data_IF_761009580048
#
_entry.id   IF_761009580048
#
_cell.length_a   1.000
_cell.length_b   1.000
_cell.length_c   1.000
_cell.angle_alpha   90.00
_cell.angle_beta   90.00
_cell.angle_gamma   90.00
#
_symmetry.space_group_name_H-M   'P 1'
#
loop_
_entity.id
_entity.type
_entity.pdbx_description
1 polymer ?
#
# COMPACT_ATOMS: atom_id res chain seq x y z
N UNK A 1 2.05 18.90 0.44
CA UNK A 1 1.32 19.09 1.62
C UNK A 1 0.49 17.88 1.73
N UNK A 2 1.28 17.68 2.93
CA UNK A 2 -0.05 17.11 4.19
C UNK A 2 -1.03 17.60 4.75
N UNK A 3 -2.14 17.50 4.36
CA UNK A 3 -3.32 18.92 5.25
C UNK A 3 -4.07 17.87 6.20
N UNK A 4 -3.03 18.44 7.21
CA UNK A 4 -3.39 17.86 8.70
C UNK A 4 -4.89 18.68 9.06
N UNK A 5 -6.18 17.83 9.00
CA UNK A 5 -7.04 18.13 9.95
C UNK A 5 -7.96 17.05 9.92
N UNK A 6 -8.21 16.25 11.01
CA UNK A 6 -9.77 16.26 11.48
C UNK A 6 -10.02 14.61 10.66
N UNK A 7 -10.13 13.48 11.78
CA UNK A 7 -11.04 12.25 11.16
C UNK A 7 -10.56 11.40 9.65
N UNK A 8 -10.03 10.03 10.02
CA UNK A 8 -11.17 8.64 9.93
C UNK A 8 -10.14 8.11 10.89
N UNK A 9 -10.76 7.41 11.88
CA UNK A 9 -10.67 5.46 12.26
C UNK A 9 -10.36 4.92 10.70
N UNK A 10 -9.25 4.19 11.29
CA UNK A 10 -8.83 3.12 10.03
C UNK A 10 -10.39 1.89 9.55
N UNK A 11 -10.61 2.69 8.60
CA UNK A 11 -11.71 1.66 7.57
C UNK A 11 -11.19 0.88 6.75
N UNK A 12 -10.23 -0.26 7.59
CA UNK A 12 -9.59 -1.44 7.12
C UNK A 12 -10.76 -2.62 7.92
N UNK A 13 -11.76 -2.57 8.16
CA UNK A 13 -12.52 -3.50 8.35
C UNK A 13 -12.63 -4.86 8.10
N UNK A 14 -10.94 -5.47 7.69
CA UNK A 14 -10.70 -6.26 7.30
C UNK A 14 -10.07 -7.56 8.58
N UNK A 15 -10.47 -8.26 9.47
CA UNK A 15 -9.56 -8.77 10.81
C UNK A 15 -8.44 -9.93 9.59
N UNK A 16 -7.33 -10.21 9.89
CA UNK A 16 -6.81 -10.85 9.19
C UNK A 16 -7.37 -12.51 8.98
N UNK A 17 -7.49 -12.78 7.90
CA UNK A 17 -7.92 -14.02 7.76
C UNK A 17 -7.51 -15.49 8.87
N UNK A 18 -5.97 -14.98 8.42
CA UNK A 18 -5.29 -16.29 10.13
C UNK A 18 -4.22 -16.08 10.55
N UNK A 19 -4.97 -14.71 11.16
CA UNK A 19 -3.89 -13.60 12.42
C UNK A 19 -2.71 -12.81 11.97
N UNK A 20 -1.99 -13.37 10.31
CA UNK A 20 -1.14 -12.33 9.89
C UNK A 20 -1.77 -12.11 8.09
N UNK A 21 -2.52 -12.82 8.05
CA UNK A 21 -2.77 -12.59 6.18
C UNK A 21 -4.36 -11.62 6.35
N UNK A 22 -3.67 -10.67 4.98
CA UNK A 22 -4.64 -9.95 5.15
C UNK A 22 -5.02 -9.73 3.39
N UNK A 23 -6.04 -9.65 3.03
CA UNK A 23 -6.12 -9.23 1.95
C UNK A 23 -6.02 -7.68 1.75
N UNK A 24 -4.98 -6.99 0.79
CA UNK A 24 -4.78 -6.00 0.60
C UNK A 24 -4.77 -5.12 -0.97
N UNK A 25 -4.68 -4.07 -1.42
CA UNK A 25 -4.64 -3.52 -2.31
C UNK A 25 -3.43 -2.59 -2.66
N UNK A 26 -3.21 -2.97 -4.36
CA UNK A 26 -2.02 -2.04 -4.73
C UNK A 26 -2.27 -1.66 -5.81
N UNK A 27 -2.59 0.05 -5.92
CA UNK A 27 -2.86 0.86 -7.01
C UNK A 27 -1.22 0.77 -7.94
N UNK A 28 -1.79 0.21 -9.15
CA UNK A 28 -0.47 0.21 -10.23
C UNK A 28 -0.50 1.04 -11.60
N UNK A 29 0.23 0.73 -12.62
CA UNK A 29 -0.70 0.95 -13.98
C UNK A 29 -0.63 -0.25 -15.29
N UNK A 30 -1.19 -0.07 -15.47
CA UNK A 30 -1.65 -1.72 -16.56
C UNK A 30 -0.42 -2.29 -16.56
N UNK A 31 0.55 -1.46 -17.28
CA UNK A 31 1.84 -2.23 -17.27
C UNK A 31 2.69 -3.08 -16.61
N UNK A 32 2.54 -2.01 -15.30
CA UNK A 32 3.50 -2.56 -14.08
C UNK A 32 2.76 -3.78 -13.68
N UNK A 33 1.28 -3.96 -13.42
CA UNK A 33 0.71 -5.10 -13.46
C UNK A 33 0.74 -6.38 -14.04
N UNK A 34 0.54 -6.14 -15.48
CA UNK A 34 1.21 -7.12 -16.23
C UNK A 34 2.84 -7.71 -15.79
N UNK A 35 3.58 -7.00 -15.33
CA UNK A 35 5.36 -7.17 -15.16
C UNK A 35 4.84 -8.14 -13.48
N UNK A 36 3.99 -7.71 -12.56
CA UNK A 36 3.91 -8.02 -11.64
C UNK A 36 3.14 -9.46 -11.43
N UNK A 37 2.57 -9.67 -12.66
CA UNK A 37 1.75 -10.51 -12.55
C UNK A 37 2.85 -11.68 -12.95
N UNK A 38 4.04 -11.38 -14.03
CA UNK A 38 4.74 -12.25 -14.75
C UNK A 38 5.76 -12.43 -13.88
N UNK A 39 6.40 -11.95 -13.12
CA UNK A 39 7.78 -12.17 -12.32
C UNK A 39 7.71 -11.34 -10.82
N UNK A 40 6.36 -11.33 -10.48
CA UNK A 40 5.91 -10.82 -8.92
C UNK A 40 6.86 -9.82 -8.37
N UNK A 41 6.11 -9.45 -7.24
CA UNK A 41 6.46 -8.10 -6.81
C UNK A 41 7.82 -7.52 -6.58
N UNK A 42 8.61 -6.21 -6.94
CA UNK A 42 9.90 -5.96 -6.95
C UNK A 42 9.61 -4.79 -5.99
N UNK A 43 10.81 -4.44 -4.73
CA UNK A 43 10.97 -2.89 -3.90
C UNK A 43 10.61 -1.85 -4.70
N UNK A 44 10.53 -0.93 -4.68
CA UNK A 44 10.83 0.63 -4.69
C UNK A 44 11.90 0.47 -4.88
N UNK A 45 12.56 1.61 -5.91
CA UNK A 45 13.86 2.27 -5.12
C UNK A 45 13.98 3.50 -4.24
N UNK A 46 13.40 3.66 -3.75
CA UNK A 46 12.73 4.74 -2.99
C UNK A 46 10.89 5.06 -2.21
N UNK A 47 10.95 5.53 -1.05
CA UNK A 47 9.90 5.70 -0.52
C UNK A 47 9.75 6.52 0.55
N UNK A 48 8.39 6.92 0.69
CA UNK A 48 8.24 7.55 2.06
C UNK A 48 8.40 7.02 3.45
N UNK A 49 8.74 5.74 3.11
CA UNK A 49 9.18 4.27 4.40
C UNK A 49 10.12 3.81 4.02
N UNK A 50 11.07 3.94 3.12
CA UNK A 50 11.76 3.65 2.22
C UNK A 50 11.58 2.52 0.69
N UNK A 51 12.55 1.48 1.34
CA UNK A 51 12.36 0.90 -0.64
C UNK A 51 11.69 -0.25 0.09
N UNK A 52 10.59 -0.41 -0.45
CA UNK A 52 9.30 -1.43 -0.67
C UNK A 52 8.40 -1.96 -1.66
N UNK A 53 7.00 -2.51 -0.96
CA UNK A 53 5.95 -2.93 -1.94
C UNK A 53 5.27 -1.97 -0.77
N UNK A 54 4.15 -0.89 -1.66
CA UNK A 54 3.20 -0.32 -0.60
C UNK A 54 1.74 -0.58 -0.94
N UNK A 55 0.95 -1.15 -0.19
CA UNK A 55 -0.20 -1.84 -0.29
C UNK A 55 -0.84 -0.85 0.95
N UNK A 56 -2.52 -0.43 0.77
CA UNK A 56 -3.49 -0.40 1.20
C UNK A 56 -4.54 -1.15 1.62
N UNK A 57 -5.25 -1.38 3.40
CA UNK A 57 -6.20 -1.91 3.19
C UNK A 57 -7.69 -1.11 2.60
N UNK A 58 -7.82 -0.52 2.81
CA UNK A 58 -8.73 0.56 1.58
C UNK A 58 -8.72 0.13 0.39
N UNK A 59 -9.17 -0.08 -0.54
CA UNK A 59 -9.12 -0.04 -2.01
C UNK A 59 -9.35 1.27 -3.03
N UNK A 60 -10.68 1.78 -2.06
CA UNK A 60 -10.53 3.57 -2.48
C UNK A 60 -9.27 4.24 -2.15
N UNK A 61 -8.16 4.01 -0.98
CA UNK A 61 -7.26 4.75 -1.52
C UNK A 61 -5.65 3.99 -2.36
N UNK A 62 -6.31 2.70 -2.54
CA UNK A 62 -5.05 1.94 -3.55
C UNK A 62 -5.73 2.28 -5.18
N UNK A 63 -6.77 2.73 -5.05
CA UNK A 63 -7.54 3.16 -6.58
C UNK A 63 -6.93 4.84 -7.23
N UNK A 64 -6.34 5.52 -6.09
CA UNK A 64 -5.67 6.93 -6.29
C UNK A 64 -4.20 6.43 -6.86
N UNK A 65 -3.59 5.69 -6.92
CA UNK A 65 -2.32 5.08 -7.12
C UNK A 65 -1.86 4.60 -8.27
N UNK A 66 -0.81 5.30 -9.44
CA UNK A 66 0.10 6.68 -9.21
C UNK A 66 -0.80 7.68 -9.39
N UNK A 67 0.02 8.53 -8.62
CA UNK A 67 -0.53 9.97 -8.49
C UNK A 67 -0.60 10.83 -10.11
N UNK A 68 0.63 9.73 -10.47
CA UNK A 68 0.85 10.79 -12.08
C UNK A 68 0.21 10.20 -12.98
N UNK A 69 -1.00 9.05 -13.24
CA UNK A 69 -1.19 8.87 -14.32
C UNK A 69 -3.09 8.98 -13.81
N UNK A 70 -3.27 8.91 -15.39
CA UNK A 70 -4.99 9.01 -15.40
C UNK A 70 -5.48 8.08 -14.82
N UNK A 71 -7.14 8.30 -14.20
CA UNK A 71 -7.62 7.21 -14.00
C UNK A 71 -7.72 5.57 -14.78
N UNK A 72 -8.04 6.22 -15.86
CA UNK A 72 -8.28 5.32 -17.09
C UNK A 72 -6.98 4.48 -17.03
N UNK A 73 -5.61 4.87 -16.83
CA UNK A 73 -4.15 4.14 -16.60
C UNK A 73 -4.53 3.20 -15.81
N UNK A 74 -4.71 3.49 -14.40
CA UNK A 74 -4.66 3.20 -13.33
C UNK A 74 -5.22 1.58 -13.09
N UNK A 75 -4.48 0.55 -11.96
CA UNK A 75 -5.51 -0.82 -12.03
C UNK A 75 -5.02 -0.96 -10.38
N UNK A 76 -5.84 -2.00 -10.21
CA UNK A 76 -5.32 -2.37 -8.71
C UNK A 76 -5.32 -3.78 -8.55
N UNK A 77 -4.21 -4.24 -7.97
CA UNK A 77 -3.94 -5.74 -7.92
C UNK A 77 -4.36 -5.86 -6.26
N UNK A 78 -5.45 -6.82 -6.12
CA UNK A 78 -6.12 -7.29 -5.09
C UNK A 78 -5.34 -8.84 -4.52
N UNK A 79 -4.47 -8.48 -2.91
CA UNK A 79 -3.19 -9.23 -2.86
C UNK A 79 -3.67 -10.22 -1.51
N UNK A 80 -3.44 -11.53 -1.14
CA UNK A 80 -3.15 -11.71 -0.36
C UNK A 80 -1.44 -11.42 0.60
N UNK A 81 -1.50 -10.89 1.75
CA UNK A 81 -0.47 -10.36 1.99
C UNK A 81 -0.35 -11.17 3.63
N UNK A 82 0.94 -11.80 3.65
CA UNK A 82 1.34 -12.46 5.26
C UNK A 82 2.16 -11.31 5.69
N UNK A 83 1.73 -10.85 6.48
CA UNK A 83 2.55 -9.50 7.40
C UNK A 83 3.62 -10.03 7.99
N UNK A 84 3.47 -11.28 8.83
CA UNK A 84 4.05 -11.62 10.07
C UNK A 84 4.08 -10.19 11.35
N UNK A 85 5.28 -10.69 11.87
CA UNK A 85 5.47 -9.21 12.62
C UNK A 85 5.50 -7.75 12.41
N UNK A 86 4.62 -6.86 12.95
CA UNK A 86 4.18 -5.90 11.81
C UNK A 86 4.59 -4.29 13.26
N UNK A 87 5.65 -3.23 13.07
CA UNK A 87 6.02 -2.19 13.03
C UNK A 87 4.83 -1.48 13.01
N UNK A 88 3.81 -0.66 13.53
CA UNK A 88 3.12 0.43 13.59
C UNK A 88 4.17 1.51 13.33
N UNK A 89 3.98 2.52 12.65
CA UNK A 89 4.27 3.85 12.03
C UNK A 89 3.17 4.57 12.30
N UNK A 90 2.72 5.53 12.95
CA UNK A 90 1.72 6.07 13.54
C UNK A 90 1.99 7.94 14.06
N UNK A 91 3.40 8.69 14.05
CA UNK A 91 4.08 9.72 13.83
C UNK A 91 5.08 9.87 13.43
N UNK A 92 5.48 10.91 12.35
CA UNK A 92 6.49 11.25 11.83
C UNK A 92 7.37 11.57 13.13
N UNK A 93 8.85 11.16 12.58
CA UNK A 93 9.88 10.76 13.47
C UNK A 93 9.64 9.61 13.93
N UNK A 94 8.92 8.53 14.07
CA UNK A 94 9.18 7.49 14.42
C UNK A 94 10.50 6.75 14.30
N UNK A 95 11.22 6.00 15.15
CA UNK A 95 12.23 5.82 15.16
C UNK A 95 12.68 4.34 14.24
N UNK A 96 11.49 3.99 12.96
CA UNK A 96 11.63 3.10 12.00
C UNK A 96 11.56 3.80 10.48
N UNK A 97 11.27 5.23 10.52
CA UNK A 97 12.28 5.86 9.38
C UNK A 97 13.51 5.33 9.02
N UNK A 98 13.75 4.38 8.13
CA UNK A 98 15.07 4.40 7.69
C UNK A 98 15.05 5.59 6.84
N UNK A 99 16.01 6.34 7.05
CA UNK A 99 16.64 7.16 6.41
C UNK A 99 17.26 7.00 5.14
#
# INVERSE_FOLDING_TARGET
MWDGNGSTFLQGKTNPRSGHVYTMYHGTSMEAAKKIRKVGFRQSDDGMLGRGVYLSRDLQKACRYPLNLREHQRVVLKVEVNVGKVKKIDRQGHPGYLA
#
